data_IF_301944459512
#
_entry.id   IF_301944459512
#
_cell.length_a   1.000
_cell.length_b   1.000
_cell.length_c   1.000
_cell.angle_alpha   90.00
_cell.angle_beta   90.00
_cell.angle_gamma   90.00
#
_symmetry.space_group_name_H-M   'P 1'
#
loop_
_entity.id
_entity.type
_entity.pdbx_description
1 polymer ?
#
# COMPACT_ATOMS: atom_id res chain seq x y z
N UNK A 1 4.75 7.92 10.93
CA UNK A 1 4.95 7.60 9.83
C UNK A 1 3.70 6.58 9.12
N UNK A 2 3.14 7.38 8.41
CA UNK A 2 1.23 6.23 8.01
C UNK A 2 1.86 5.58 6.86
N UNK A 3 1.77 4.63 7.45
CA UNK A 3 2.18 3.37 5.93
C UNK A 3 0.18 2.84 5.46
N UNK A 4 0.12 4.43 4.60
CA UNK A 4 -1.40 3.63 3.78
C UNK A 4 -1.10 4.29 2.17
N UNK A 5 -1.93 4.37 1.42
CA UNK A 5 -2.08 4.76 0.27
C UNK A 5 -3.40 5.95 0.32
N UNK A 6 -4.39 6.07 1.66
CA UNK A 6 -4.78 6.91 2.32
C UNK A 6 -4.24 8.18 2.45
N UNK A 7 -4.94 9.47 2.05
CA UNK A 7 -4.03 10.39 3.13
C UNK A 7 -4.92 10.79 4.28
N UNK A 8 -3.79 10.92 5.32
CA UNK A 8 -3.96 11.28 6.26
C UNK A 8 -4.83 12.37 6.58
N UNK A 9 -6.17 12.12 7.73
CA UNK A 9 -6.92 12.76 7.82
C UNK A 9 -7.72 13.52 9.48
N UNK A 10 -6.60 13.06 9.65
CA UNK A 10 -6.64 13.32 12.24
C UNK A 10 -5.59 14.71 12.33
N UNK A 11 -5.89 15.01 13.40
CA UNK A 11 -5.10 15.98 13.23
C UNK A 11 -3.42 15.72 13.66
N UNK A 12 -2.67 16.64 13.08
CA UNK A 12 -1.07 17.02 13.26
C UNK A 12 -0.64 17.63 13.92
N UNK A 13 -1.58 18.51 15.04
CA UNK A 13 -0.58 19.32 16.18
C UNK A 13 -1.52 19.19 17.49
N UNK A 14 -0.87 19.02 18.61
CA UNK A 14 -1.46 19.48 19.62
C UNK A 14 -3.20 20.25 19.59
N UNK A 15 -2.85 21.02 19.36
CA UNK A 15 -3.91 22.46 19.26
C UNK A 15 -5.22 21.62 18.44
N UNK A 16 -4.98 20.83 17.21
CA UNK A 16 -5.83 20.37 16.30
C UNK A 16 -6.34 18.77 16.85
N UNK A 17 -6.01 18.91 17.97
CA UNK A 17 -6.40 17.57 18.62
C UNK A 17 -8.08 18.07 19.78
N UNK A 18 -7.70 19.44 19.90
CA UNK A 18 -9.08 19.91 20.73
C UNK A 18 -9.97 19.90 20.02
N UNK A 19 -11.44 20.57 20.09
CA UNK A 19 -12.10 20.81 19.43
C UNK A 19 -12.03 22.55 19.68
N UNK A 20 -12.78 23.41 18.59
CA UNK A 20 -12.37 24.76 18.36
C UNK A 20 -13.48 25.45 19.00
N UNK A 21 -14.03 25.03 19.78
CA UNK A 21 -14.43 25.93 21.35
C UNK A 21 -13.60 25.71 21.96
N UNK A 22 -12.63 25.12 22.26
CA UNK A 22 -11.90 24.64 23.49
C UNK A 22 -10.73 25.36 23.06
N UNK A 23 -9.86 25.42 21.79
CA UNK A 23 -8.69 26.51 21.91
C UNK A 23 -9.18 28.20 21.26
N UNK A 24 -10.36 28.19 21.03
CA UNK A 24 -10.76 29.40 20.94
C UNK A 24 -11.10 29.97 22.54
N UNK A 25 -11.76 29.31 23.24
CA UNK A 25 -11.69 29.70 24.50
C UNK A 25 -10.86 30.06 25.11
N UNK A 26 -9.19 29.02 25.58
CA UNK A 26 -8.15 28.94 25.70
C UNK A 26 -7.20 30.13 24.85
N UNK A 27 -7.41 31.03 23.85
CA UNK A 27 -6.94 32.15 23.09
C UNK A 27 -7.51 33.26 23.60
N UNK A 28 -9.15 33.53 23.92
CA UNK A 28 -9.79 34.68 24.36
C UNK A 28 -9.15 34.49 25.79
N UNK A 29 -9.23 34.02 26.28
CA UNK A 29 -9.04 34.16 27.84
C UNK A 29 -7.33 33.72 28.62
N UNK A 30 -6.20 34.44 27.19
CA UNK A 30 -5.00 34.13 27.56
C UNK A 30 -4.22 33.53 27.78
N UNK A 31 -4.65 32.25 27.70
CA UNK A 31 -4.56 31.33 28.00
C UNK A 31 -3.76 30.18 26.88
N UNK A 32 -3.75 30.79 25.47
CA UNK A 32 -3.86 29.85 24.85
C UNK A 32 -1.82 29.75 24.19
N UNK A 33 -1.11 30.79 25.04
CA UNK A 33 0.41 30.20 25.17
C UNK A 33 0.51 29.27 25.90
N UNK A 34 -0.35 29.03 27.28
CA UNK A 34 0.89 28.14 28.05
C UNK A 34 0.72 26.53 27.10
N UNK A 35 -0.50 26.44 26.17
CA UNK A 35 -0.38 25.16 25.32
C UNK A 35 0.09 24.92 24.32
N UNK A 36 1.23 24.27 24.10
CA UNK A 36 2.41 24.18 22.97
C UNK A 36 1.96 22.94 22.05
N UNK A 37 1.84 24.20 21.30
CA UNK A 37 1.12 23.22 19.46
C UNK A 37 2.88 22.74 18.57
N UNK A 38 2.42 21.88 19.73
CA UNK A 38 3.70 20.29 18.85
C UNK A 38 2.47 19.70 17.90
N UNK A 39 3.53 19.72 16.51
CA UNK A 39 3.45 19.53 14.81
C UNK A 39 3.94 18.05 15.17
N UNK A 40 3.20 17.57 14.11
CA UNK A 40 3.59 16.18 13.53
C UNK A 40 4.45 15.98 12.25
N UNK A 41 5.44 16.02 11.87
CA UNK A 41 5.76 15.64 10.79
C UNK A 41 5.78 14.23 10.19
N UNK A 42 4.70 14.13 9.36
CA UNK A 42 4.08 12.74 9.04
C UNK A 42 4.66 12.63 7.46
N UNK A 43 5.26 12.04 7.82
CA UNK A 43 5.33 10.39 6.63
C UNK A 43 4.45 10.03 5.60
N UNK A 44 3.84 10.21 4.63
CA UNK A 44 3.16 9.62 3.94
C UNK A 44 3.22 9.26 2.46
N UNK A 45 3.48 7.89 2.28
CA UNK A 45 3.77 7.17 0.86
C UNK A 45 3.08 7.65 -0.26
N UNK A 46 1.47 7.67 0.15
CA UNK A 46 0.02 8.48 -0.56
C UNK A 46 0.96 9.30 -1.15
N UNK A 47 1.40 10.54 -0.35
CA UNK A 47 1.12 12.25 -0.78
C UNK A 47 2.86 11.77 -1.73
N UNK A 48 3.73 11.21 -1.14
CA UNK A 48 5.20 11.31 -1.90
C UNK A 48 4.69 11.82 -3.58
N UNK A 49 5.94 12.40 -3.60
CA UNK A 49 6.16 12.68 -5.03
C UNK A 49 6.75 12.17 -6.25
N UNK A 50 7.03 11.79 -7.13
CA UNK A 50 7.23 10.94 -8.08
C UNK A 50 8.86 11.27 -7.92
N UNK A 51 9.52 12.48 -7.91
CA UNK A 51 10.72 12.69 -8.07
C UNK A 51 11.47 13.24 -6.44
N UNK A 52 10.45 12.50 -5.65
CA UNK A 52 11.33 13.00 -4.33
C UNK A 52 11.29 11.29 -3.91
N UNK A 53 10.10 9.91 -4.45
CA UNK A 53 10.62 8.68 -4.37
C UNK A 53 11.66 8.18 -5.40
N UNK A 54 12.34 8.91 -6.47
CA UNK A 54 13.69 8.62 -7.11
C UNK A 54 14.43 9.18 -6.17
N UNK A 55 14.87 9.79 -5.20
CA UNK A 55 15.53 10.19 -3.96
C UNK A 55 16.13 8.90 -3.31
N UNK A 56 14.95 7.69 -3.08
CA UNK A 56 15.22 6.89 -2.29
C UNK A 56 16.33 5.94 -3.46
N UNK A 57 17.02 4.98 -3.06
CA UNK A 57 18.24 4.41 -3.27
C UNK A 57 17.97 2.74 -2.98
N UNK A 58 17.69 1.95 -2.07
CA UNK A 58 17.47 1.00 -1.68
C UNK A 58 15.81 0.24 -1.86
N UNK A 59 15.35 -0.57 -1.52
CA UNK A 59 14.19 -1.11 -1.37
C UNK A 59 13.22 -0.65 -0.96
N UNK A 60 13.89 0.33 0.36
CA UNK A 60 12.79 1.26 0.27
C UNK A 60 12.01 2.10 -0.44
N UNK A 61 13.21 2.22 -1.13
CA UNK A 61 11.91 2.80 -2.68
C UNK A 61 10.71 2.23 -3.08
N UNK A 62 10.83 0.71 -2.96
CA UNK A 62 9.53 -0.17 -3.91
C UNK A 62 8.81 -0.02 -2.66
N UNK A 63 9.09 -0.15 -1.12
CA UNK A 63 8.08 -0.51 0.07
C UNK A 63 7.24 0.78 -0.26
N UNK A 64 7.60 2.26 -0.23
CA UNK A 64 7.14 2.94 -0.52
C UNK A 64 6.02 2.88 -1.72
N UNK A 65 6.47 2.97 -3.15
CA UNK A 65 5.42 2.60 -4.39
C UNK A 65 4.29 1.92 -3.60
N UNK A 66 4.85 0.44 -3.47
CA UNK A 66 3.74 -0.14 -3.40
C UNK A 66 2.55 0.08 -2.66
N UNK A 67 2.83 0.66 -1.24
CA UNK A 67 2.18 1.40 -0.30
C UNK A 67 1.33 2.14 -0.85
N UNK A 68 1.90 3.39 -1.97
CA UNK A 68 1.44 4.15 -2.69
C UNK A 68 0.38 3.95 -3.64
N UNK A 69 0.66 2.68 -4.27
CA UNK A 69 -0.21 2.22 -5.60
C UNK A 69 -0.75 1.29 -5.10
N UNK A 70 -0.83 0.64 -3.74
CA UNK A 70 -1.62 -0.54 -3.28
C UNK A 70 -3.09 -0.65 -4.37
N UNK A 71 -3.76 0.74 -4.19
CA UNK A 71 -5.13 0.91 -4.91
C UNK A 71 -4.93 0.83 -5.90
N UNK A 72 -4.35 0.44 -7.22
CA UNK A 72 -4.59 0.73 -8.29
C UNK A 72 -3.69 0.14 -9.04
N UNK A 73 -4.19 -1.30 -9.12
CA UNK A 73 -3.22 -2.39 -10.17
C UNK A 73 -2.74 -2.01 -11.39
N UNK A 74 -2.99 -0.71 -12.06
CA UNK A 74 -2.70 -0.25 -12.98
C UNK A 74 -1.50 0.50 -12.80
N UNK A 75 -1.20 1.19 -12.11
CA UNK A 75 -0.02 2.20 -11.21
C UNK A 75 1.28 1.19 -10.72
N UNK A 76 0.63 0.29 -10.07
CA UNK A 76 1.76 -0.84 -9.89
C UNK A 76 2.40 -1.75 -10.84
N UNK A 77 1.10 -1.78 -12.18
CA UNK A 77 1.53 -2.11 -13.43
C UNK A 77 3.02 -1.43 -14.01
N UNK A 78 2.14 -0.24 -14.11
CA UNK A 78 3.44 1.09 -14.59
C UNK A 78 4.55 1.14 -13.91
N UNK A 79 4.92 1.26 -12.14
CA UNK A 79 5.75 0.65 -11.76
C UNK A 79 6.36 -0.19 -11.94
N UNK A 80 5.79 -1.28 -12.08
CA UNK A 80 7.03 -2.48 -12.34
C UNK A 80 7.24 -2.66 -13.87
N UNK A 81 6.52 -2.42 -15.08
CA UNK A 81 7.01 -1.92 -15.95
C UNK A 81 8.63 -1.08 -16.19
N UNK A 82 8.29 0.08 -15.61
CA UNK A 82 9.49 1.08 -15.53
C UNK A 82 10.61 0.72 -14.73
N UNK A 83 10.52 0.24 -13.66
CA UNK A 83 11.58 0.32 -12.40
C UNK A 83 12.31 -1.21 -12.14
N UNK A 84 11.19 -2.39 -12.71
CA UNK A 84 11.40 -4.01 -12.66
C UNK A 84 12.28 -4.07 -11.48
N UNK A 85 11.34 -3.98 -10.13
CA UNK A 85 12.46 -4.05 -8.84
C UNK A 85 12.35 -6.15 -8.96
N UNK A 86 13.44 -6.05 -8.33
CA UNK A 86 13.95 -7.52 -7.76
C UNK A 86 14.18 -7.32 -6.12
N UNK A 87 13.03 -7.95 -5.52
CA UNK A 87 13.35 -7.72 -3.88
C UNK A 87 13.94 -8.91 -3.08
N UNK A 88 14.42 -8.61 -2.59
CA UNK A 88 14.32 -9.49 -1.25
C UNK A 88 13.17 -10.16 -0.54
N UNK A 89 13.44 -11.26 -0.21
CA UNK A 89 12.51 -12.20 0.96
C UNK A 89 11.80 -11.23 2.35
N UNK A 90 12.30 -10.38 2.59
CA UNK A 90 12.19 -9.30 4.03
C UNK A 90 11.02 -8.06 3.37
N UNK A 91 11.91 -7.79 2.14
CA UNK A 91 11.04 -6.58 1.85
C UNK A 91 9.85 -6.83 1.27
N UNK A 92 9.54 -8.15 0.29
CA UNK A 92 8.46 -8.67 0.01
C UNK A 92 7.41 -9.22 1.13
N UNK A 93 7.65 -9.86 2.28
CA UNK A 93 7.21 -9.80 3.31
C UNK A 93 6.19 -8.70 3.64
N UNK A 94 7.72 -7.44 3.94
CA UNK A 94 6.90 -6.37 4.38
C UNK A 94 5.74 -5.66 3.70
N UNK A 95 5.65 -5.47 1.95
CA UNK A 95 4.98 -5.28 1.26
C UNK A 95 3.66 -5.82 1.78
N UNK A 96 3.58 -7.18 1.82
CA UNK A 96 2.75 -8.46 1.54
C UNK A 96 1.47 -7.91 2.71
N UNK A 97 2.47 -7.55 4.38
CA UNK A 97 1.77 -7.15 5.29
C UNK A 97 1.64 -5.64 5.11
N UNK A 98 1.56 -4.95 4.89
CA UNK A 98 1.77 -3.22 4.50
C UNK A 98 0.23 -2.89 3.67
N UNK A 99 0.21 -3.70 2.23
CA UNK A 99 -0.55 -3.91 1.47
C UNK A 99 -1.69 -4.69 1.40
N UNK A 100 -1.88 -5.72 2.55
CA UNK A 100 -2.32 -6.55 2.68
C UNK A 100 -2.45 -7.51 1.08
N UNK A 101 -0.95 -7.94 0.55
CA UNK A 101 -1.15 -8.44 -1.00
C UNK A 101 -0.67 -9.93 -0.44
N UNK A 102 -0.68 -10.80 -1.28
CA UNK A 102 -0.27 -12.16 -1.10
C UNK A 102 1.03 -12.81 -2.11
N UNK A 103 1.62 -11.94 -2.63
CA UNK A 103 3.27 -11.97 -3.29
C UNK A 103 3.91 -13.36 -2.85
N UNK A 104 3.98 -14.61 -3.65
CA UNK A 104 4.45 -15.50 -3.22
C UNK A 104 6.09 -16.33 -3.49
N UNK A 105 6.97 -16.21 -2.69
CA UNK A 105 8.20 -16.88 -2.75
C UNK A 105 8.18 -18.06 -3.66
N UNK A 106 9.22 -18.17 -4.84
CA UNK A 106 9.54 -19.11 -5.00
C UNK A 106 10.57 -19.93 -4.16
N UNK A 107 10.20 -21.21 -3.27
CA UNK A 107 11.20 -21.85 -2.44
C UNK A 107 12.59 -21.55 -3.46
N UNK A 108 14.18 -21.61 -2.57
CA UNK A 108 15.24 -21.70 -3.45
C UNK A 108 15.55 -20.51 -3.97
N UNK A 109 14.79 -19.39 -4.39
CA UNK A 109 15.08 -18.35 -4.87
C UNK A 109 15.35 -16.84 -3.49
N UNK A 110 16.85 -16.00 -3.48
CA UNK A 110 17.03 -15.16 -2.44
C UNK A 110 15.91 -14.03 -2.71
N UNK A 111 15.45 -14.06 -3.91
CA UNK A 111 15.30 -12.63 -4.47
C UNK A 111 13.91 -13.03 -5.16
N UNK A 112 12.95 -12.18 -4.91
CA UNK A 112 11.46 -12.23 -6.11
C UNK A 112 11.39 -11.36 -7.47
N UNK A 113 11.54 -11.28 -8.44
CA UNK A 113 11.08 -10.32 -9.38
C UNK A 113 9.57 -10.27 -9.44
N UNK A 114 9.03 -8.81 -9.03
CA UNK A 114 8.13 -8.21 -9.04
C UNK A 114 7.41 -8.28 -10.18
N UNK A 115 7.81 -7.97 -11.27
CA UNK A 115 7.25 -8.57 -12.95
C UNK A 115 6.44 -10.05 -12.65
N UNK A 116 7.76 -11.18 -12.79
CA UNK A 116 7.13 -12.77 -12.86
C UNK A 116 5.90 -12.92 -11.51
N UNK A 117 6.03 -12.08 -10.39
CA UNK A 117 5.25 -12.21 -9.40
C UNK A 117 4.10 -11.78 -9.65
N UNK A 118 3.80 -10.60 -10.43
CA UNK A 118 2.62 -10.01 -10.53
C UNK A 118 1.91 -10.85 -11.86
N UNK A 119 2.71 -10.94 -12.81
CA UNK A 119 2.15 -11.99 -13.82
C UNK A 119 1.84 -13.48 -13.10
N UNK A 120 2.18 -13.93 -12.44
CA UNK A 120 1.73 -15.11 -11.76
C UNK A 120 1.19 -15.32 -10.90
N UNK A 121 0.84 -14.32 -9.91
CA UNK A 121 -0.51 -13.51 -9.59
C UNK A 121 -2.12 -13.77 -10.67
N UNK A 122 -1.69 -13.33 -11.60
CA UNK A 122 -2.71 -12.94 -12.53
C UNK A 122 -3.28 -14.19 -13.46
N UNK A 123 -2.18 -14.85 -13.97
CA UNK A 123 -1.93 -16.52 -14.85
C UNK A 123 -3.42 -17.37 -13.55
N UNK A 124 -2.85 -17.11 -12.21
CA UNK A 124 -3.41 -18.24 -11.35
C UNK A 124 -4.84 -18.14 -11.52
N UNK A 125 -4.95 -16.40 -11.05
CA UNK A 125 -6.60 -15.94 -11.22
C UNK A 125 -7.34 -16.38 -12.05
N UNK A 126 -6.66 -16.36 -13.55
CA UNK A 126 -7.49 -17.28 -14.67
C UNK A 126 -7.54 -18.37 -14.77
N UNK A 127 -6.62 -19.05 -14.39
CA UNK A 127 -7.24 -20.94 -14.54
C UNK A 127 -7.97 -21.14 -13.08
N UNK A 128 -8.06 -20.43 -12.26
CA UNK A 128 -9.24 -21.07 -11.00
C UNK A 128 -10.38 -20.55 -11.84
N UNK A 129 -10.68 -19.52 -12.17
CA UNK A 129 -11.82 -19.13 -13.24
C UNK A 129 -12.07 -19.83 -14.02
N UNK A 130 -11.55 -20.70 -15.35
CA UNK A 130 -11.76 -21.59 -15.77
C UNK A 130 -12.24 -23.07 -15.44
N UNK A 131 -11.07 -23.21 -14.21
CA UNK A 131 -11.61 -24.21 -13.19
C UNK A 131 -12.82 -24.47 -12.70
N UNK A 132 -13.01 -23.29 -12.39
CA UNK A 132 -14.91 -23.21 -12.00
C UNK A 132 -15.66 -23.02 -12.46
N UNK A 133 -15.83 -22.67 -14.26
CA UNK A 133 -16.59 -22.53 -14.84
C UNK A 133 -16.61 -24.24 -15.32
N UNK A 134 -15.90 -24.66 -15.50
CA UNK A 134 -15.80 -26.07 -16.48
C UNK A 134 -16.40 -26.73 -15.19
N UNK A 135 -16.17 -26.92 -13.72
CA UNK A 135 -16.87 -27.87 -13.09
C UNK A 135 -18.14 -26.98 -13.45
N UNK A 136 -18.45 -26.15 -13.07
CA UNK A 136 -20.20 -25.43 -13.25
C UNK A 136 -20.86 -26.27 -14.72
N UNK A 137 -20.19 -26.29 -15.31
CA UNK A 137 -20.51 -27.27 -16.34
C UNK A 137 -21.14 -28.33 -16.89
N UNK A 138 -19.82 -29.00 -16.20
CA UNK A 138 -19.96 -30.54 -15.83
C UNK A 138 -21.17 -30.69 -14.57
N UNK A 139 -21.18 -29.94 -13.63
CA UNK A 139 -22.36 -30.33 -13.18
C UNK A 139 -23.53 -30.10 -13.58
N UNK A 140 -24.03 -29.25 -14.64
CA UNK A 140 -25.22 -28.62 -15.32
C UNK A 140 -25.60 -29.55 -16.25
N UNK A 141 -24.60 -30.16 -17.47
CA UNK A 141 -24.98 -31.18 -18.59
C UNK A 141 -24.42 -32.28 -17.93
N UNK A 142 -23.60 -32.57 -17.17
CA UNK A 142 -22.81 -34.00 -16.85
C UNK A 142 -23.76 -34.97 -16.18
N UNK A 143 -24.88 -34.67 -15.80
CA UNK A 143 -26.39 -35.61 -15.54
C UNK A 143 -27.21 -35.88 -16.45
N UNK A 144 -26.92 -35.64 -17.90
CA UNK A 144 -28.14 -36.06 -18.79
C UNK A 144 -27.28 -37.84 -19.46
N UNK A 145 -27.72 -38.53 -18.72
CA UNK A 145 -27.67 -39.99 -19.08
C UNK A 145 -28.98 -40.84 -19.03
#
# INVERSE_FOLDING_TARGET
MYWKADKWNQPVSVKDMFDKNTVRWLEDNGLGGYIQDYRMHLFEPGAVKEEDLEKFKTELKDVIAYVKYSKSTEALKEYNEKYKPDLTKSTVTLINELTNSNYVFIDGKERLNMCEAFEGIKAEGIERIQREIQAGLNQKYGNID
#
